data_IF_376094432251
#
_entry.id   IF_376094432251
#
_cell.length_a   1.000
_cell.length_b   1.000
_cell.length_c   1.000
_cell.angle_alpha   90.00
_cell.angle_beta   90.00
_cell.angle_gamma   90.00
#
_symmetry.space_group_name_H-M   'P 1'
#
loop_
_entity.id
_entity.type
_entity.pdbx_description
1 polymer ?
#
# COMPACT_ATOMS: atom_id res chain seq x y z
N UNK A 1 -31.12 89.00 22.01
CA UNK A 1 -30.23 87.92 22.48
C UNK A 1 -30.81 86.78 21.88
N UNK A 2 -30.33 85.66 20.68
CA UNK A 2 -30.24 84.68 19.98
C UNK A 2 -29.44 84.82 19.71
N UNK A 3 -28.63 82.88 19.13
CA UNK A 3 -27.71 83.42 17.43
C UNK A 3 -28.51 81.90 17.27
N UNK A 4 -28.45 82.09 15.62
CA UNK A 4 -28.26 81.04 15.04
C UNK A 4 -27.12 80.50 14.68
N UNK A 5 -27.13 79.00 14.41
CA UNK A 5 -26.41 78.22 13.89
C UNK A 5 -26.20 78.14 12.57
N UNK A 6 -25.05 78.31 12.40
CA UNK A 6 -24.39 78.21 10.96
C UNK A 6 -23.74 76.59 10.49
N UNK A 7 -25.05 75.86 9.19
CA UNK A 7 -24.70 74.53 9.38
C UNK A 7 -24.07 74.76 7.94
N UNK A 8 -22.50 74.03 8.05
CA UNK A 8 -21.90 74.53 6.86
C UNK A 8 -22.03 73.05 5.98
N UNK A 9 -22.52 72.67 4.68
CA UNK A 9 -22.38 71.40 3.87
C UNK A 9 -21.29 71.67 3.26
N UNK A 10 -20.92 70.84 2.96
CA UNK A 10 -19.49 70.30 2.38
C UNK A 10 -19.99 70.29 1.22
N UNK A 11 -19.59 70.68 -0.02
CA UNK A 11 -19.79 69.83 -1.46
C UNK A 11 -18.60 69.35 -1.97
N UNK A 12 -18.10 68.28 -1.61
CA UNK A 12 -17.06 67.43 -2.66
C UNK A 12 -17.45 67.15 -4.29
N UNK A 13 -16.86 68.16 -4.94
CA UNK A 13 -16.46 68.21 -6.28
C UNK A 13 -15.50 66.63 -6.69
N UNK A 14 -16.45 65.49 -7.28
CA UNK A 14 -15.75 64.95 -8.13
C UNK A 14 -15.33 64.86 -9.61
N UNK A 15 -13.21 65.28 -9.76
CA UNK A 15 -12.69 65.12 -10.74
C UNK A 15 -12.64 63.86 -11.11
N UNK A 16 -13.47 63.81 -12.55
CA UNK A 16 -13.03 62.54 -12.88
C UNK A 16 -11.74 62.69 -14.42
N UNK A 17 -10.60 62.35 -13.40
CA UNK A 17 -9.77 62.18 -14.64
C UNK A 17 -9.23 60.62 -15.15
N UNK A 18 -9.76 60.93 -17.05
CA UNK A 18 -9.85 59.36 -17.78
C UNK A 18 -8.33 59.54 -18.10
N UNK A 19 -7.62 58.65 -17.53
CA UNK A 19 -6.25 58.17 -17.85
C UNK A 19 -6.07 56.76 -18.70
N UNK A 20 -6.30 56.62 -19.91
CA UNK A 20 -6.50 56.31 -21.11
C UNK A 20 -4.64 55.32 -20.79
N UNK A 21 -4.76 53.83 -20.40
CA UNK A 21 -3.89 53.05 -20.30
C UNK A 21 -4.45 51.88 -20.86
N UNK A 22 -3.14 51.82 -21.68
CA UNK A 22 -2.46 50.74 -23.16
C UNK A 22 -3.21 49.16 -22.52
N UNK A 23 -3.64 48.86 -22.87
CA UNK A 23 -4.01 47.45 -23.19
C UNK A 23 -2.98 46.77 -23.23
N UNK A 24 -1.58 46.54 -22.10
CA UNK A 24 -0.93 45.34 -22.73
C UNK A 24 -1.44 44.16 -22.09
N UNK A 25 -1.97 43.13 -23.80
CA UNK A 25 -2.61 41.98 -23.20
C UNK A 25 -1.42 40.73 -22.31
N UNK A 26 -0.55 40.79 -21.84
CA UNK A 26 0.45 40.23 -20.95
C UNK A 26 -0.86 39.12 -20.35
N UNK A 27 -0.50 37.90 -21.42
CA UNK A 27 -1.28 36.61 -21.08
C UNK A 27 -0.28 35.62 -20.11
N UNK A 28 -0.98 36.19 -18.74
CA UNK A 28 -0.58 35.68 -17.30
C UNK A 28 -1.50 33.96 -17.31
N UNK A 29 -0.82 33.79 -17.97
CA UNK A 29 -1.15 31.81 -17.59
C UNK A 29 -1.34 32.20 -16.04
N UNK A 30 -2.44 32.15 -15.23
CA UNK A 30 -2.65 32.07 -14.06
C UNK A 30 -2.45 30.65 -13.64
N UNK A 31 -1.09 30.29 -12.98
CA UNK A 31 -0.55 29.13 -11.80
C UNK A 31 -1.38 28.78 -11.07
N UNK A 32 -2.82 28.36 -11.23
CA UNK A 32 -3.67 28.15 -10.06
C UNK A 32 -2.84 27.53 -9.32
N UNK A 33 -2.75 28.22 -7.98
CA UNK A 33 -1.71 27.66 -6.50
C UNK A 33 -2.39 26.32 -5.81
N UNK A 34 -2.15 24.92 -6.64
CA UNK A 34 -2.70 24.02 -6.03
C UNK A 34 -2.44 23.82 -4.64
N UNK A 35 -3.21 24.30 -3.84
CA UNK A 35 -3.15 23.59 -2.74
C UNK A 35 -2.07 22.83 -1.81
N UNK A 36 -1.14 22.60 -1.16
CA UNK A 36 -0.21 21.55 -1.01
C UNK A 36 -0.63 21.04 0.42
N UNK A 37 0.15 20.06 0.97
CA UNK A 37 0.36 19.50 2.35
C UNK A 37 1.38 18.45 2.30
N UNK A 38 2.70 18.45 3.49
CA UNK A 38 3.55 17.64 3.82
C UNK A 38 3.37 16.37 4.13
N UNK A 39 3.93 15.31 3.45
CA UNK A 39 3.84 14.03 3.59
C UNK A 39 4.75 13.59 3.94
N UNK A 40 5.22 12.81 4.58
CA UNK A 40 6.43 12.40 5.11
C UNK A 40 6.49 10.62 5.21
N UNK A 41 7.40 10.16 4.12
CA UNK A 41 7.12 8.45 3.66
C UNK A 41 8.15 7.79 3.83
N UNK A 42 8.47 6.75 4.46
CA UNK A 42 9.83 5.95 4.92
C UNK A 42 9.39 4.89 3.15
N UNK A 43 10.71 4.37 2.97
CA UNK A 43 10.72 3.04 2.10
C UNK A 43 12.20 3.10 1.83
N UNK A 44 12.69 1.59 1.51
CA UNK A 44 13.75 0.92 1.33
C UNK A 44 13.84 0.80 -0.26
N UNK A 45 15.10 1.96 -0.22
CA UNK A 45 15.46 2.20 -1.70
C UNK A 45 16.76 1.31 -1.83
N UNK A 46 16.66 0.25 -3.24
CA UNK A 46 17.68 -0.65 -3.69
C UNK A 46 18.14 -0.01 -4.92
N UNK A 47 19.75 -0.66 -4.99
CA UNK A 47 19.89 -0.27 -6.51
C UNK A 47 19.65 -0.96 -7.64
N UNK A 48 19.64 -2.16 -7.49
CA UNK A 48 19.56 -3.57 -8.38
C UNK A 48 17.92 -3.86 -7.90
N UNK A 49 17.21 -3.91 -9.14
CA UNK A 49 15.73 -4.58 -9.45
C UNK A 49 15.48 -6.33 -8.73
N UNK A 50 16.66 -6.58 -8.75
CA UNK A 50 16.84 -8.37 -8.06
C UNK A 50 17.66 -8.32 -7.11
N UNK A 51 17.68 -7.30 -6.72
CA UNK A 51 18.14 -7.04 -4.81
C UNK A 51 17.26 -7.80 -4.19
N UNK A 52 17.40 -8.70 -3.31
CA UNK A 52 16.42 -9.03 -2.50
C UNK A 52 17.21 -9.10 -0.70
N UNK A 53 17.94 -8.83 -0.63
CA UNK A 53 18.47 -7.72 0.66
C UNK A 53 18.22 -6.80 0.90
N UNK A 54 18.14 -6.20 2.10
CA UNK A 54 18.21 -5.10 2.46
C UNK A 54 18.68 -3.56 2.04
N UNK A 55 18.14 -3.24 1.55
CA UNK A 55 18.36 -1.81 1.24
C UNK A 55 18.96 -0.46 2.08
N UNK A 56 18.95 0.02 1.83
CA UNK A 56 19.13 1.93 2.30
C UNK A 56 17.88 2.31 2.70
N UNK A 57 17.33 2.12 3.74
CA UNK A 57 16.08 3.07 4.55
C UNK A 57 15.66 4.36 4.10
N UNK A 58 15.62 5.13 3.28
CA UNK A 58 15.04 6.80 3.19
C UNK A 58 13.42 7.12 4.11
N UNK A 59 13.75 8.18 4.71
CA UNK A 59 12.78 9.11 5.11
C UNK A 59 12.70 10.15 4.25
N UNK A 60 12.10 10.78 4.01
CA UNK A 60 11.59 11.80 3.61
C UNK A 60 10.05 12.64 3.50
N UNK A 61 9.92 14.10 3.74
CA UNK A 61 8.78 15.10 3.29
C UNK A 61 9.13 15.61 2.11
N UNK A 62 7.82 15.64 1.62
CA UNK A 62 7.52 16.21 0.07
C UNK A 62 6.52 17.18 0.90
N UNK A 63 6.10 18.19 -0.54
CA UNK A 63 4.93 18.47 -0.37
C UNK A 63 4.12 17.95 -1.81
N UNK A 64 3.02 17.08 -1.67
CA UNK A 64 1.94 16.78 -2.89
C UNK A 64 1.22 17.61 -2.55
N UNK A 65 0.10 17.58 -3.67
CA UNK A 65 -1.31 18.25 -3.90
C UNK A 65 -1.86 18.10 -3.07
N UNK A 66 -2.77 18.79 -2.80
CA UNK A 66 -4.57 18.20 -2.27
C UNK A 66 -5.40 18.24 -2.97
N UNK A 67 -6.45 17.37 -2.51
CA UNK A 67 -7.27 16.96 -3.35
C UNK A 67 -6.88 16.56 -5.19
N UNK A 68 -5.90 15.51 -5.18
CA UNK A 68 -5.38 15.51 -6.88
C UNK A 68 -6.41 14.55 -6.97
N UNK A 69 -6.41 15.05 -8.70
CA UNK A 69 -7.75 14.93 -9.26
C UNK A 69 -7.34 13.58 -10.24
N UNK A 70 -6.20 13.43 -10.46
CA UNK A 70 -5.27 12.26 -11.25
C UNK A 70 -4.34 11.48 -10.67
N UNK A 71 -4.51 10.17 -9.31
CA UNK A 71 -3.87 9.71 -9.40
C UNK A 71 -3.62 8.28 -9.92
N UNK A 72 -2.24 7.66 -10.08
CA UNK A 72 -1.88 6.56 -10.31
C UNK A 72 -1.80 5.92 -9.00
N UNK A 73 -2.28 4.48 -9.16
CA UNK A 73 -1.91 3.71 -7.57
C UNK A 73 -0.99 1.92 -8.30
N UNK A 74 0.50 1.88 -7.94
CA UNK A 74 1.30 1.01 -7.86
C UNK A 74 1.42 0.12 -6.49
N UNK A 75 0.44 0.90 -5.83
CA UNK A 75 0.48 -0.32 -4.50
C UNK A 75 -0.59 -0.71 -3.84
N UNK A 76 -1.37 -2.15 -3.53
CA UNK A 76 -3.15 -2.17 -3.29
C UNK A 76 -3.03 -2.00 -2.05
N UNK A 77 -2.15 -1.19 -0.89
CA UNK A 77 -2.08 -1.02 0.13
C UNK A 77 -2.98 0.27 -0.07
N UNK A 78 -2.27 1.08 -0.38
CA UNK A 78 -2.96 2.58 -0.80
C UNK A 78 -3.79 2.30 -1.77
N UNK A 79 -4.96 1.34 -2.54
CA UNK A 79 -5.84 1.39 -3.13
C UNK A 79 -7.07 1.01 -2.07
N UNK A 80 -6.76 -0.07 -1.59
CA UNK A 80 -7.06 -0.56 -0.07
C UNK A 80 -7.70 0.74 0.50
N UNK A 81 -6.89 1.69 0.91
CA UNK A 81 -7.01 2.71 2.05
C UNK A 81 -8.02 3.88 0.95
N UNK A 82 -8.21 3.75 -0.21
CA UNK A 82 -8.10 4.66 -1.37
C UNK A 82 -9.88 4.30 -1.22
N UNK A 83 -10.38 3.17 -1.33
CA UNK A 83 -11.60 2.44 -2.08
C UNK A 83 -12.62 2.78 -0.17
N UNK A 84 -11.42 2.14 1.29
CA UNK A 84 -12.50 2.45 1.86
C UNK A 84 -12.58 4.35 2.30
N UNK A 85 -12.06 4.62 1.51
CA UNK A 85 -12.07 6.29 1.70
C UNK A 85 -13.04 6.79 0.76
N UNK A 86 -13.67 5.99 -0.48
CA UNK A 86 -14.22 6.31 -0.92
C UNK A 86 -13.81 7.24 -2.35
N UNK A 87 -12.37 7.49 -2.69
CA UNK A 87 -11.71 8.13 -3.65
C UNK A 87 -11.35 7.48 -4.62
N UNK A 88 -12.11 6.41 -5.11
CA UNK A 88 -11.99 5.87 -6.48
C UNK A 88 -12.14 7.20 -7.59
N UNK A 89 -12.66 7.70 -7.99
CA UNK A 89 -13.00 8.61 -8.87
C UNK A 89 -11.71 9.14 -9.19
N UNK A 90 -10.59 9.55 -8.29
CA UNK A 90 -9.99 10.12 -8.50
C UNK A 90 -8.59 9.30 -8.77
N UNK A 91 -8.85 8.18 -8.87
CA UNK A 91 -7.94 7.32 -9.69
C UNK A 91 -7.77 6.95 -11.14
N UNK A 92 -7.00 7.33 -12.00
CA UNK A 92 -6.67 7.27 -13.82
C UNK A 92 -5.81 5.56 -14.12
N UNK A 93 -5.44 4.95 -13.19
CA UNK A 93 -4.85 4.08 -13.32
C UNK A 93 -3.34 3.09 -12.12
N UNK A 94 -3.92 2.16 -12.60
CA UNK A 94 -3.21 0.95 -11.39
C UNK A 94 -2.73 0.13 -11.97
N UNK A 95 -1.54 -0.77 -11.30
CA UNK A 95 -0.71 -1.74 -12.11
C UNK A 95 -1.58 -3.29 -11.40
N UNK A 96 -2.42 -3.40 -12.65
CA UNK A 96 -3.07 -4.69 -12.50
C UNK A 96 -2.74 -6.39 -12.75
N UNK A 97 -1.18 -5.83 -13.56
CA UNK A 97 -1.13 -7.29 -13.99
C UNK A 97 -1.76 -7.60 -15.43
N UNK A 98 -1.55 -8.60 -15.92
CA UNK A 98 -2.27 -9.30 -16.97
C UNK A 98 -3.43 -10.01 -16.77
N UNK A 99 -4.79 -9.53 -17.28
CA UNK A 99 -6.20 -9.89 -17.20
C UNK A 99 -6.27 -9.27 -15.75
N UNK A 100 -5.67 -8.37 -14.89
CA UNK A 100 -6.28 -8.19 -13.92
C UNK A 100 -5.64 -8.73 -12.51
N UNK A 101 -4.70 -9.73 -12.77
CA UNK A 101 -4.86 -11.37 -12.25
C UNK A 101 -4.13 -10.92 -10.81
N UNK A 102 -3.62 -9.92 -10.67
CA UNK A 102 -3.08 -9.50 -9.50
C UNK A 102 -3.46 -9.12 -7.95
N UNK A 103 -5.11 -8.84 -8.32
CA UNK A 103 -6.25 -7.82 -7.83
C UNK A 103 -6.22 -8.87 -6.54
N UNK A 104 -6.46 -8.43 -5.35
CA UNK A 104 -7.06 -9.25 -4.27
C UNK A 104 -8.43 -9.35 -4.88
N UNK A 105 -9.27 -10.34 -3.93
CA UNK A 105 -10.56 -10.36 -4.30
C UNK A 105 -11.53 -8.94 -3.90
N UNK A 106 -11.24 -8.59 -2.59
CA UNK A 106 -12.04 -7.28 -2.38
C UNK A 106 -11.75 -5.90 -3.52
N UNK A 107 -10.66 -6.03 -4.23
CA UNK A 107 -10.08 -5.21 -4.77
C UNK A 107 -10.76 -5.19 -6.47
N UNK A 108 -11.50 -6.28 -6.45
CA UNK A 108 -12.48 -6.80 -8.09
C UNK A 108 -12.68 -5.63 -8.69
N UNK A 109 -13.35 -4.64 -8.17
CA UNK A 109 -14.17 -3.63 -8.99
C UNK A 109 -12.99 -3.08 -9.88
N UNK A 110 -11.59 -3.03 -9.09
CA UNK A 110 -10.58 -2.10 -9.78
C UNK A 110 -10.56 -2.59 -11.35
N UNK A 111 -10.70 -4.08 -11.24
CA UNK A 111 -10.98 -4.64 -12.92
C UNK A 111 -11.15 -4.34 -13.99
N UNK A 112 -12.24 -3.09 -13.99
CA UNK A 112 -13.06 -2.42 -14.93
C UNK A 112 -12.04 -1.47 -15.45
N UNK A 113 -12.16 -1.76 -17.01
CA UNK A 113 -11.37 -0.47 -17.79
C UNK A 113 -11.38 0.79 -17.88
N UNK A 114 -12.42 1.47 -16.69
CA UNK A 114 -12.65 2.76 -16.30
C UNK A 114 -10.88 3.06 -15.66
N UNK A 115 -10.35 2.41 -15.21
CA UNK A 115 -8.77 2.09 -14.78
C UNK A 115 -7.95 1.69 -15.37
N UNK A 116 -6.91 2.51 -16.20
CA UNK A 116 -5.93 2.08 -17.17
C UNK A 116 -5.34 1.32 -16.54
N UNK A 117 -4.99 0.06 -16.99
CA UNK A 117 -3.83 -1.17 -16.14
C UNK A 117 -2.03 -0.76 -16.92
N UNK A 118 -1.17 -0.48 -15.97
CA UNK A 118 -0.24 -0.05 -16.16
C UNK A 118 0.81 -1.39 -16.31
N UNK A 119 -0.15 -2.42 -16.18
CA UNK A 119 0.63 -4.30 -16.32
C UNK A 119 1.50 -4.41 -15.13
N UNK A 120 2.60 -5.48 -14.82
CA UNK A 120 3.04 -6.15 -13.49
C UNK A 120 3.34 -4.98 -12.87
N UNK A 121 2.85 -4.77 -11.66
CA UNK A 121 3.74 -4.19 -10.57
C UNK A 121 5.03 -3.90 -10.41
N UNK A 122 5.82 -4.45 -10.97
CA UNK A 122 7.36 -4.90 -10.81
C UNK A 122 7.95 -4.38 -11.87
N UNK A 123 7.25 -3.73 -13.02
CA UNK A 123 7.49 -3.37 -14.17
C UNK A 123 6.59 -2.84 -14.80
N UNK A 124 6.34 -1.42 -14.77
CA UNK A 124 5.10 -0.88 -15.58
C UNK A 124 4.72 -0.39 -16.96
N UNK A 125 4.13 -0.21 -17.28
CA UNK A 125 4.04 0.70 -18.53
C UNK A 125 4.55 2.03 -18.49
N UNK A 126 5.47 2.42 -18.80
CA UNK A 126 5.78 4.12 -18.66
C UNK A 126 5.04 4.85 -19.46
N UNK A 127 4.67 4.25 -20.74
CA UNK A 127 4.01 4.80 -21.82
C UNK A 127 2.35 5.32 -21.35
N UNK A 128 1.74 4.58 -20.70
CA UNK A 128 0.38 4.35 -20.53
C UNK A 128 0.75 5.21 -18.91
N UNK A 129 1.66 5.09 -18.18
CA UNK A 129 1.86 6.19 -17.17
C UNK A 129 2.00 7.85 -17.91
N UNK A 130 2.71 7.73 -18.53
CA UNK A 130 3.47 8.80 -19.48
C UNK A 130 1.44 9.78 -19.66
N UNK A 131 0.91 8.80 -20.40
CA UNK A 131 -0.31 9.26 -20.74
C UNK A 131 -1.31 9.54 -20.24
N UNK A 132 -1.57 9.05 -18.56
CA UNK A 132 -1.96 9.04 -17.58
C UNK A 132 -1.56 10.71 -16.96
N UNK A 133 -0.63 11.18 -17.18
CA UNK A 133 -0.15 12.39 -16.53
C UNK A 133 -0.77 12.56 -15.55
N UNK A 134 -0.64 11.64 -14.16
CA UNK A 134 -0.94 11.65 -12.96
C UNK A 134 -0.23 13.09 -12.18
N UNK A 135 -1.09 13.60 -11.00
CA UNK A 135 -0.89 14.43 -10.14
C UNK A 135 0.11 14.02 -8.81
N UNK A 136 -0.31 12.69 -8.70
CA UNK A 136 0.28 11.95 -7.30
C UNK A 136 0.04 10.74 -8.12
N UNK A 137 1.65 9.45 -7.64
CA UNK A 137 2.29 8.47 -7.52
C UNK A 137 1.52 7.82 -6.30
N UNK A 138 0.92 7.01 -5.72
CA UNK A 138 1.22 5.91 -4.84
C UNK A 138 1.98 4.43 -5.43
N UNK A 139 3.24 4.69 -4.54
CA UNK A 139 4.28 3.89 -5.18
C UNK A 139 4.42 2.36 -4.09
N UNK A 140 4.60 1.36 -4.31
CA UNK A 140 4.80 0.11 -3.65
C UNK A 140 6.42 0.17 -3.16
N UNK A 141 7.32 -0.73 -2.37
CA UNK A 141 8.26 -0.90 -2.56
C UNK A 141 8.70 -2.02 -4.22
N UNK A 142 8.26 -2.47 -4.72
CA UNK A 142 8.75 -3.00 -6.10
C UNK A 142 8.87 -1.59 -6.80
N UNK A 143 8.25 -0.32 -6.69
CA UNK A 143 9.15 0.61 -7.08
C UNK A 143 10.61 1.11 -6.85
N UNK A 144 10.60 0.65 -5.21
CA UNK A 144 11.82 1.18 -4.52
C UNK A 144 13.07 0.71 -5.14
N UNK A 145 13.48 0.85 -6.53
CA UNK A 145 14.56 0.66 -7.22
C UNK A 145 15.14 1.55 -7.79
N UNK A 146 16.71 2.44 -8.02
CA UNK A 146 16.85 3.32 -8.70
C UNK A 146 16.34 3.27 -10.37
N UNK A 147 16.45 2.20 -10.92
CA UNK A 147 16.41 2.57 -12.05
C UNK A 147 14.73 2.57 -12.34
N UNK A 148 13.78 1.71 -11.76
CA UNK A 148 12.68 2.06 -11.85
C UNK A 148 11.96 3.52 -11.69
N UNK A 149 12.44 4.18 -10.51
CA UNK A 149 12.04 5.13 -9.97
C UNK A 149 12.57 6.69 -10.96
N UNK A 150 13.50 6.53 -11.71
CA UNK A 150 14.14 7.13 -12.38
C UNK A 150 13.63 7.46 -13.74
N UNK A 151 12.68 6.19 -14.10
CA UNK A 151 11.95 6.07 -15.53
C UNK A 151 10.25 6.33 -14.99
N UNK A 152 9.77 6.31 -13.63
CA UNK A 152 8.95 6.74 -13.22
C UNK A 152 9.41 8.00 -13.30
N UNK A 153 9.90 9.11 -12.76
CA UNK A 153 10.55 10.61 -13.00
C UNK A 153 10.59 10.95 -14.66
N UNK A 154 10.86 10.09 -15.27
CA UNK A 154 11.03 10.43 -16.78
C UNK A 154 9.67 10.79 -17.73
N UNK A 155 8.82 9.27 -17.39
CA UNK A 155 7.48 9.12 -17.85
C UNK A 155 6.10 10.24 -17.15
N UNK A 156 6.49 10.50 -16.13
CA UNK A 156 5.56 11.46 -15.22
C UNK A 156 6.39 12.65 -14.49
N UNK A 157 7.14 13.58 -15.20
CA UNK A 157 7.83 14.49 -14.39
C UNK A 157 7.46 15.60 -13.11
N UNK A 158 6.68 15.82 -13.71
CA UNK A 158 5.06 16.49 -12.82
C UNK A 158 4.75 15.88 -11.31
N UNK A 159 4.83 14.69 -11.77
CA UNK A 159 4.14 13.83 -10.57
C UNK A 159 4.59 13.72 -8.97
N UNK A 160 4.06 13.59 -8.19
CA UNK A 160 4.49 13.55 -7.07
C UNK A 160 4.46 12.02 -6.58
N UNK A 161 5.72 11.50 -5.69
CA UNK A 161 6.01 9.72 -6.01
C UNK A 161 5.94 9.90 -4.38
N UNK A 162 4.92 9.03 -3.74
CA UNK A 162 4.92 8.66 -2.26
C UNK A 162 5.09 6.95 -1.93
N UNK A 163 5.96 6.65 -1.16
CA UNK A 163 5.84 5.18 -1.20
C UNK A 163 5.16 5.00 -0.08
N UNK A 164 4.35 3.42 -0.34
CA UNK A 164 3.28 3.66 0.55
C UNK A 164 3.45 2.12 1.42
N UNK A 165 4.01 1.17 0.78
CA UNK A 165 4.72 -0.31 1.00
C UNK A 165 4.88 -0.41 2.74
N UNK A 166 4.67 -1.26 3.51
CA UNK A 166 4.50 -1.00 5.26
C UNK A 166 5.97 -1.27 5.35
N UNK A 167 6.69 -0.59 6.33
CA UNK A 167 7.51 -1.01 7.05
C UNK A 167 7.55 -2.11 7.93
N UNK A 168 8.39 -3.36 7.15
CA UNK A 168 7.92 -4.47 8.09
C UNK A 168 8.72 -4.65 9.40
N UNK A 169 9.47 -3.41 9.53
CA UNK A 169 9.88 -3.66 11.40
C UNK A 169 8.81 -3.19 12.35
N UNK A 170 7.63 -2.19 11.73
CA UNK A 170 6.52 -1.77 12.11
C UNK A 170 5.13 -1.99 11.40
N UNK A 171 4.94 -2.74 11.07
CA UNK A 171 3.94 -3.28 9.88
C UNK A 171 2.61 -2.66 10.35
N UNK A 172 1.69 -2.65 11.17
CA UNK A 172 0.61 -1.97 11.45
C UNK A 172 0.81 -0.72 11.87
N UNK A 173 1.90 -0.21 12.55
CA UNK A 173 2.22 1.34 12.75
C UNK A 173 2.10 2.36 11.18
N UNK A 174 3.45 1.42 10.39
CA UNK A 174 2.97 1.94 9.19
C UNK A 174 1.74 2.25 8.17
N UNK A 175 0.67 1.50 8.51
CA UNK A 175 -0.54 0.74 7.93
C UNK A 175 -1.01 2.38 8.28
N UNK A 176 -1.34 2.53 9.49
CA UNK A 176 -1.98 3.52 10.01
C UNK A 176 -1.52 4.94 10.31
N UNK A 177 -0.10 5.09 9.06
CA UNK A 177 0.64 6.39 9.19
C UNK A 177 -0.30 6.43 7.55
N UNK A 178 0.09 5.37 6.27
CA UNK A 178 -0.41 5.75 4.94
C UNK A 178 -1.79 5.89 5.17
N UNK A 179 -2.36 5.19 5.92
CA UNK A 179 -4.07 5.52 6.32
C UNK A 179 -4.87 7.24 6.41
N UNK A 180 -3.59 7.69 7.32
CA UNK A 180 -3.79 9.07 7.82
C UNK A 180 -2.73 10.36 6.96
N UNK A 181 -2.14 9.68 6.30
CA UNK A 181 -1.55 10.32 4.97
C UNK A 181 -2.35 10.30 3.61
N UNK A 182 -3.01 9.75 3.17
CA UNK A 182 -3.96 9.76 2.48
C UNK A 182 -5.01 10.12 2.96
N UNK A 183 -5.86 10.11 4.01
CA UNK A 183 -6.84 11.25 4.55
C UNK A 183 -6.16 12.79 4.50
N UNK A 184 -5.38 13.23 5.02
CA UNK A 184 -4.73 14.69 5.19
C UNK A 184 -4.99 14.83 3.34
N UNK A 185 -4.60 13.97 2.60
CA UNK A 185 -4.20 14.32 1.16
C UNK A 185 -5.15 14.86 0.57
N UNK A 186 -6.45 13.71 0.94
CA UNK A 186 -7.91 14.33 0.59
C UNK A 186 -9.35 14.66 1.53
N UNK A 187 -8.41 15.32 2.46
CA UNK A 187 -9.67 15.79 3.59
C UNK A 187 -10.27 14.96 4.45
N UNK A 188 -9.84 13.93 4.55
CA UNK A 188 -10.92 13.18 5.11
C UNK A 188 -10.13 11.86 6.59
N UNK A 189 -9.34 13.11 7.18
CA UNK A 189 -8.62 12.70 8.28
C UNK A 189 -9.45 11.97 9.09
N UNK A 190 -10.97 12.43 9.89
CA UNK A 190 -11.53 12.05 10.56
C UNK A 190 -11.93 10.46 10.07
N UNK A 191 -12.33 9.88 8.95
CA UNK A 191 -12.49 8.63 8.01
C UNK A 191 -11.86 7.40 8.50
N UNK A 192 -10.22 8.45 7.45
CA UNK A 192 -9.39 7.58 8.41
C UNK A 192 -8.84 7.25 9.40
N UNK A 193 -9.05 7.85 10.84
CA UNK A 193 -8.48 7.54 11.77
C UNK A 193 -9.89 6.63 12.35
N UNK A 194 -11.28 6.54 11.90
CA UNK A 194 -11.95 5.34 12.48
C UNK A 194 -11.59 4.34 11.37
N UNK A 195 -10.98 4.25 10.48
CA UNK A 195 -10.94 2.91 10.00
C UNK A 195 -9.11 2.61 10.75
N UNK A 196 -8.13 3.25 11.28
CA UNK A 196 -7.20 2.83 12.33
C UNK A 196 -7.24 2.35 13.68
N UNK A 197 -8.95 3.09 13.69
CA UNK A 197 -9.53 2.58 15.48
C UNK A 197 -9.93 1.22 15.36
N UNK A 198 -10.51 1.03 13.99
CA UNK A 198 -11.10 -0.70 13.61
C UNK A 198 -9.74 -1.75 13.46
N UNK A 199 -8.92 -1.23 12.92
CA UNK A 199 -7.53 -2.22 12.74
C UNK A 199 -7.26 -2.58 14.21
N UNK A 200 -7.08 -0.85 14.92
CA UNK A 200 -6.21 -1.34 16.42
C UNK A 200 -7.42 -2.39 16.95
N UNK A 201 -8.61 -2.23 17.15
CA UNK A 201 -9.71 -3.32 17.98
C UNK A 201 -9.44 -4.59 17.14
N UNK A 202 -9.41 -4.77 15.74
CA UNK A 202 -9.23 -6.48 15.47
C UNK A 202 -8.36 -6.70 15.44
N UNK A 203 -6.85 -6.01 15.75
CA UNK A 203 -5.17 -6.16 16.19
C UNK A 203 -5.31 -6.91 17.18
N UNK A 204 -6.13 -6.51 18.40
CA UNK A 204 -5.78 -7.12 19.47
C UNK A 204 -7.04 -7.89 19.76
N UNK A 205 -8.68 -8.37 19.01
CA UNK A 205 -8.59 -9.63 19.06
C UNK A 205 -7.85 -10.51 18.43
N UNK A 206 -7.11 -9.98 17.78
CA UNK A 206 -6.94 -11.77 16.92
C UNK A 206 -5.59 -11.71 18.26
N UNK A 207 -4.68 -11.08 18.44
CA UNK A 207 -3.85 -11.40 19.63
C UNK A 207 -4.34 -12.10 20.84
N UNK A 208 -5.41 -11.74 21.14
CA UNK A 208 -6.43 -12.60 22.06
C UNK A 208 -6.56 -14.34 21.97
N UNK A 209 -6.63 -14.61 20.47
CA UNK A 209 -7.27 -15.95 20.21
C UNK A 209 -5.73 -16.43 19.64
N UNK A 210 -4.59 -15.90 19.25
CA UNK A 210 -3.10 -16.58 19.27
C UNK A 210 -2.62 -17.25 20.38
N UNK A 211 -1.94 -18.41 20.25
CA UNK A 211 -1.50 -19.06 21.16
C UNK A 211 0.06 -19.33 20.89
N UNK A 212 0.86 -20.35 21.60
CA UNK A 212 2.44 -20.75 22.00
C UNK A 212 2.55 -21.53 20.57
N UNK A 213 1.63 -22.16 19.86
CA UNK A 213 2.02 -23.20 18.33
C UNK A 213 2.92 -22.17 17.09
N UNK A 214 3.77 -22.92 16.87
CA UNK A 214 5.02 -22.35 16.38
C UNK A 214 4.74 -22.37 14.37
N UNK A 215 4.41 -21.84 13.58
CA UNK A 215 3.88 -21.71 12.63
C UNK A 215 5.27 -20.80 11.39
N UNK A 216 5.23 -21.96 10.24
CA UNK A 216 5.55 -21.37 9.28
C UNK A 216 5.10 -20.69 8.29
N UNK A 217 4.78 -19.54 7.58
CA UNK A 217 4.44 -19.31 6.84
C UNK A 217 5.12 -19.53 5.36
N UNK A 218 4.29 -19.87 4.40
CA UNK A 218 5.02 -20.76 2.79
C UNK A 218 4.17 -19.82 1.81
N UNK A 219 5.25 -19.61 0.98
CA UNK A 219 4.68 -19.23 -0.42
C UNK A 219 5.25 -20.04 -1.23
N UNK A 220 3.83 -20.84 -1.78
CA UNK A 220 4.17 -21.93 -3.16
C UNK A 220 3.74 -21.18 -4.47
N UNK A 221 4.90 -21.44 -5.74
CA UNK A 221 4.75 -20.48 -6.64
C UNK A 221 5.56 -22.07 -7.37
N UNK A 222 5.68 -21.82 -8.99
CA UNK A 222 6.22 -22.93 -9.55
C UNK A 222 7.52 -22.88 -9.62
N UNK A 223 8.28 -22.13 -8.69
CA UNK A 223 9.65 -22.54 -8.64
C UNK A 223 9.68 -23.56 -7.19
N UNK A 224 8.66 -23.42 -6.78
CA UNK A 224 8.67 -24.13 -5.33
C UNK A 224 7.99 -23.76 -4.19
N UNK A 225 8.68 -24.39 -2.92
CA UNK A 225 8.09 -24.01 -1.40
C UNK A 225 9.42 -22.78 -1.14
N UNK A 226 8.47 -21.60 -0.12
CA UNK A 226 9.58 -20.74 0.13
C UNK A 226 9.00 -20.40 0.99
N UNK A 227 9.78 -20.21 2.06
CA UNK A 227 9.54 -19.69 3.65
C UNK A 227 10.47 -18.26 3.82
N UNK A 228 9.73 -17.24 5.00
CA UNK A 228 10.25 -16.43 5.54
C UNK A 228 10.72 -16.35 6.84
N UNK A 229 11.34 -15.53 7.19
CA UNK A 229 12.18 -15.28 8.44
C UNK A 229 11.08 -14.61 9.59
N UNK A 230 11.61 -14.96 10.64
CA UNK A 230 11.07 -14.16 12.05
C UNK A 230 10.47 -12.48 12.13
N UNK A 231 11.64 -11.49 10.96
CA UNK A 231 11.64 -10.47 10.78
C UNK A 231 11.35 -10.25 9.34
N UNK A 232 11.09 -8.93 8.67
CA UNK A 232 11.31 -8.97 7.33
C UNK A 232 9.83 -9.18 6.63
N UNK A 233 9.81 -9.32 5.38
CA UNK A 233 8.09 -9.93 4.96
C UNK A 233 7.28 -10.56 5.63
N UNK A 234 6.33 -10.72 5.55
CA UNK A 234 5.55 -11.15 6.48
C UNK A 234 5.49 -11.80 8.07
N UNK A 235 6.93 -11.81 8.16
CA UNK A 235 7.59 -12.10 9.77
C UNK A 235 7.52 -10.81 10.58
N UNK A 236 7.43 -9.85 10.12
CA UNK A 236 6.96 -7.85 10.78
C UNK A 236 5.92 -8.42 11.07
N UNK A 237 5.06 -8.82 10.29
CA UNK A 237 3.35 -8.85 10.59
C UNK A 237 2.79 -9.99 11.63
N UNK A 238 3.57 -11.38 11.09
CA UNK A 238 2.81 -12.82 11.95
C UNK A 238 3.91 -12.50 13.49
N UNK A 239 5.26 -12.40 13.16
CA UNK A 239 5.66 -12.81 14.59
C UNK A 239 6.34 -11.23 15.50
N UNK A 240 6.32 -10.47 14.76
CA UNK A 240 6.91 -8.75 15.45
C UNK A 240 5.81 -8.48 15.95
N UNK A 241 4.37 -8.07 15.00
CA UNK A 241 3.11 -7.57 15.67
C UNK A 241 2.37 -7.95 16.16
N UNK A 242 1.89 -9.76 15.92
CA UNK A 242 0.95 -10.80 16.64
C UNK A 242 1.62 -11.45 17.19
N UNK A 243 3.01 -11.79 17.72
CA UNK A 243 3.15 -12.37 18.52
C UNK A 243 3.22 -14.33 18.10
N UNK A 244 2.98 -13.94 16.72
CA UNK A 244 2.90 -16.07 16.46
C UNK A 244 4.30 -15.83 16.69
N UNK A 245 4.46 -17.55 17.13
CA UNK A 245 5.88 -17.95 17.30
C UNK A 245 6.20 -18.43 16.23
N UNK A 246 7.73 -17.94 15.35
CA UNK A 246 8.31 -19.00 14.39
C UNK A 246 8.74 -20.29 14.47
N UNK A 247 8.68 -21.41 13.36
CA UNK A 247 9.48 -22.43 13.95
C UNK A 247 10.36 -22.25 13.70
N UNK A 248 10.94 -21.39 13.11
CA UNK A 248 12.96 -21.36 12.16
C UNK A 248 13.09 -20.04 12.78
N UNK A 249 13.86 -19.51 13.55
CA UNK A 249 13.86 -18.01 13.59
C UNK A 249 15.22 -17.78 13.26
N UNK A 250 16.14 -19.05 12.58
CA UNK A 250 17.33 -18.70 12.03
C UNK A 250 17.23 -18.33 10.38
N UNK A 251 16.02 -18.40 9.81
CA UNK A 251 15.54 -17.59 8.58
C UNK A 251 16.16 -16.56 8.77
N UNK A 252 17.48 -15.82 7.82
CA UNK A 252 17.12 -14.33 7.67
C UNK A 252 16.41 -13.63 6.54
N UNK A 253 15.97 -12.44 7.11
CA UNK A 253 14.88 -11.64 6.17
C UNK A 253 15.47 -11.93 4.96
N UNK A 254 14.60 -11.96 3.90
CA UNK A 254 14.11 -11.84 2.73
C UNK A 254 13.13 -11.91 1.94
N UNK A 255 12.73 -10.64 1.48
CA UNK A 255 11.89 -10.14 0.74
C UNK A 255 10.99 -10.99 -0.45
N UNK A 256 11.58 -12.14 -1.03
CA UNK A 256 11.60 -13.03 -1.56
C UNK A 256 11.08 -14.30 -1.08
N UNK A 257 11.41 -14.32 0.10
CA UNK A 257 11.59 -15.61 0.76
C UNK A 257 13.31 -16.69 0.19
N UNK A 258 12.90 -17.47 1.40
CA UNK A 258 14.27 -18.35 0.79
C UNK A 258 13.56 -19.73 0.32
N UNK A 259 13.89 -20.75 -0.66
CA UNK A 259 13.33 -22.05 -1.33
C UNK A 259 14.03 -23.34 0.13
N UNK A 260 12.98 -23.87 0.57
CA UNK A 260 12.96 -25.09 1.60
C UNK A 260 12.53 -26.46 0.37
N UNK A 261 13.06 -27.46 1.28
CA UNK A 261 12.44 -29.04 0.95
C UNK A 261 11.47 -29.07 1.72
N UNK A 262 10.90 -30.13 1.48
CA UNK A 262 10.00 -31.38 2.56
C UNK A 262 10.77 -31.82 3.69
N UNK A 263 12.09 -32.61 3.08
CA UNK A 263 13.20 -32.62 4.59
C UNK A 263 13.08 -31.40 5.75
N UNK A 264 13.51 -30.26 5.21
CA UNK A 264 13.52 -29.18 5.65
C UNK A 264 12.15 -28.76 6.90
N UNK A 265 11.11 -28.97 6.06
CA UNK A 265 9.47 -29.00 6.97
C UNK A 265 9.67 -29.98 7.26
N UNK A 266 9.88 -31.35 7.25
CA UNK A 266 9.82 -32.12 8.23
C UNK A 266 10.60 -32.07 9.82
N UNK A 267 11.93 -31.46 9.37
CA UNK A 267 12.98 -30.95 10.59
C UNK A 267 12.46 -30.06 11.07
N UNK A 268 11.94 -29.22 10.98
CA UNK A 268 11.64 -28.36 11.72
C UNK A 268 9.93 -27.99 11.87
N UNK A 269 9.40 -29.08 11.78
CA UNK A 269 8.10 -29.85 12.65
C UNK A 269 7.19 -29.16 12.95
N UNK A 270 6.88 -27.88 12.57
CA UNK A 270 5.93 -26.93 12.55
C UNK A 270 4.48 -26.93 13.44
N UNK A 271 3.93 -26.88 14.28
CA UNK A 271 2.77 -26.98 14.62
C UNK A 271 1.59 -26.76 13.74
N UNK A 272 1.66 -25.66 13.08
CA UNK A 272 1.25 -24.82 11.85
C UNK A 272 1.65 -24.82 10.65
N UNK A 273 0.56 -24.88 9.58
CA UNK A 273 1.09 -23.96 8.38
C UNK A 273 0.41 -23.33 7.43
N UNK A 274 0.64 -21.52 7.81
CA UNK A 274 0.27 -21.08 6.90
C UNK A 274 0.71 -20.61 5.49
N UNK A 275 -0.35 -20.93 4.63
CA UNK A 275 -0.09 -21.21 3.01
C UNK A 275 0.02 -19.76 2.18
N UNK A 276 0.39 -19.71 1.35
CA UNK A 276 -0.58 -18.91 -0.07
C UNK A 276 -0.14 -19.61 -0.83
N UNK A 277 -0.95 -19.89 -1.98
CA UNK A 277 -0.85 -20.92 -3.44
C UNK A 277 -0.88 -19.95 -4.34
N UNK A 278 0.44 -19.58 -5.40
CA UNK A 278 0.55 -18.99 -6.28
C UNK A 278 0.76 -19.91 -7.29
N UNK A 279 0.76 -21.45 -7.56
CA UNK A 279 0.69 -22.03 -8.28
C UNK A 279 -1.16 -22.68 -9.56
N UNK A 280 -1.90 -21.75 -8.65
CA UNK A 280 -3.16 -21.93 -9.17
C UNK A 280 -3.86 -21.18 -9.19
N UNK A 281 -5.28 -20.67 -9.99
CA UNK A 281 -6.21 -19.76 -9.48
C UNK A 281 -6.55 -19.17 -8.50
N UNK A 282 -6.56 -17.82 -8.58
CA UNK A 282 -6.85 -17.33 -7.36
C UNK A 282 -8.41 -17.34 -6.40
N UNK A 283 -9.20 -18.47 -6.81
CA UNK A 283 -9.88 -19.51 -6.52
C UNK A 283 -10.00 -20.87 -5.67
N UNK A 284 -8.75 -21.06 -5.41
CA UNK A 284 -8.53 -22.36 -5.16
C UNK A 284 -7.50 -22.33 -3.74
N UNK A 285 -8.71 -22.42 -2.67
CA UNK A 285 -8.03 -22.55 -1.71
C UNK A 285 -7.56 -23.88 -1.09
N UNK A 286 -7.32 -24.83 -1.95
CA UNK A 286 -6.59 -26.23 -1.77
C UNK A 286 -4.81 -26.56 -1.37
N UNK A 287 -5.10 -27.15 -0.76
CA UNK A 287 -3.39 -27.48 -0.50
C UNK A 287 -2.37 -27.73 -1.23
N UNK A 288 -1.78 -27.07 -1.94
CA UNK A 288 -0.39 -27.47 -3.01
C UNK A 288 -0.19 -28.55 -3.07
N UNK A 289 0.04 -29.02 -4.48
CA UNK A 289 0.52 -30.27 -4.73
C UNK A 289 1.95 -30.99 -3.73
N UNK A 290 2.89 -29.62 -4.24
CA UNK A 290 4.42 -28.95 -3.63
C UNK A 290 3.78 -30.13 -1.73
N UNK A 291 3.04 -29.63 -1.62
CA UNK A 291 2.89 -30.21 0.03
C UNK A 291 2.23 -31.54 0.57
N UNK A 292 1.94 -32.35 -0.70
CA UNK A 292 1.56 -33.74 -1.30
C UNK A 292 2.17 -34.52 -0.63
N UNK A 293 3.28 -34.52 -0.16
CA UNK A 293 4.56 -35.47 -0.17
C UNK A 293 4.75 -36.31 1.04
N UNK A 294 4.77 -37.48 0.48
CA UNK A 294 5.25 -38.62 2.19
C UNK A 294 6.40 -37.98 2.94
N UNK A 295 7.45 -37.38 2.42
CA UNK A 295 8.35 -37.31 3.20
C UNK A 295 7.97 -36.33 4.38
N UNK A 296 6.84 -35.79 4.61
CA UNK A 296 6.27 -34.48 5.42
C UNK A 296 4.98 -35.27 6.22
N UNK A 297 4.52 -36.22 5.87
CA UNK A 297 3.50 -37.01 6.49
C UNK A 297 3.66 -37.08 8.01
N UNK A 298 4.24 -37.32 8.25
CA UNK A 298 4.71 -37.17 9.87
C UNK A 298 4.97 -35.52 10.30
N UNK A 299 5.33 -34.84 9.88
CA UNK A 299 5.03 -33.48 10.34
C UNK A 299 3.67 -33.13 10.85
N UNK A 300 3.76 -32.15 12.12
CA UNK A 300 2.67 -31.87 12.94
C UNK A 300 1.58 -31.47 12.61
N UNK A 301 1.90 -30.53 11.53
CA UNK A 301 0.88 -29.57 11.11
C UNK A 301 -0.05 -30.23 9.84
N UNK A 302 0.75 -31.70 9.35
CA UNK A 302 0.33 -32.35 8.25
C UNK A 302 -0.95 -33.22 8.39
N UNK A 303 0.16 -34.01 9.95
CA UNK A 303 -0.97 -35.10 10.69
C UNK A 303 -1.92 -34.44 11.37
N UNK A 304 -2.05 -33.41 12.05
CA UNK A 304 -2.92 -32.24 12.80
C UNK A 304 -4.05 -32.04 11.67
N UNK A 305 -3.87 -31.99 10.43
CA UNK A 305 -4.83 -31.03 9.47
C UNK A 305 -4.59 -29.55 9.64
N UNK A 306 -3.48 -28.81 9.97
CA UNK A 306 -3.00 -27.53 10.93
C UNK A 306 -2.55 -26.98 9.68
N UNK A 307 -3.13 -26.94 8.28
CA UNK A 307 -2.05 -26.35 6.91
C UNK A 307 -3.63 -25.06 6.56
N UNK A 308 -3.43 -23.95 6.84
CA UNK A 308 -4.38 -23.02 6.08
C UNK A 308 -3.89 -22.55 5.05
N UNK A 309 -4.70 -22.76 3.92
CA UNK A 309 -4.24 -22.05 2.72
C UNK A 309 -5.02 -20.83 2.44
N UNK A 310 -4.44 -19.15 2.98
CA UNK A 310 -5.15 -18.00 2.72
C UNK A 310 -4.94 -17.62 1.13
N UNK A 311 -5.64 -16.75 1.27
CA UNK A 311 -5.54 -15.69 -0.38
C UNK A 311 -4.54 -15.30 -0.72
N UNK A 312 -4.32 -15.73 -1.76
CA UNK A 312 -2.83 -15.82 -2.45
C UNK A 312 -2.25 -14.04 -2.38
N UNK A 313 -3.85 -13.47 -3.49
CA UNK A 313 -3.12 -12.07 -3.41
C UNK A 313 -3.50 -11.15 -2.86
N UNK A 314 -4.39 -11.68 -1.77
CA UNK A 314 -4.27 -10.17 -0.16
C UNK A 314 -3.01 -10.55 0.12
N UNK A 315 -2.52 -11.28 0.16
CA UNK A 315 -1.29 -11.87 1.08
C UNK A 315 -0.09 -11.15 0.56
N UNK A 316 0.29 -11.48 -1.06
CA UNK A 316 1.51 -11.56 -1.59
C UNK A 316 1.71 -10.13 -2.14
N UNK A 317 -0.11 -9.56 -2.49
CA UNK A 317 0.18 -8.32 -2.91
C UNK A 317 -0.50 -6.88 -2.18
N UNK A 318 -1.78 -7.47 -1.35
CA UNK A 318 -2.22 -6.68 -0.62
C UNK A 318 -1.67 -6.07 0.75
N UNK A 319 -0.48 -6.01 0.66
CA UNK A 319 0.29 -5.93 1.61
C UNK A 319 0.34 -4.34 2.63
N UNK A 320 -0.34 -3.81 3.42
CA UNK A 320 0.12 -2.42 3.34
C UNK A 320 -1.72 -2.09 3.61
N UNK A 321 -2.49 -2.61 3.08
CA UNK A 321 -4.12 -2.20 2.93
C UNK A 321 -4.74 -2.31 4.64
N UNK A 322 -5.72 -1.34 4.62
CA UNK A 322 -6.10 -1.29 6.11
C UNK A 322 -7.32 -2.56 5.96
N UNK A 323 -8.07 -2.78 5.44
CA UNK A 323 -8.86 -3.68 5.29
C UNK A 323 -8.56 -4.88 4.43
N UNK A 324 -7.89 -5.17 3.92
CA UNK A 324 -6.75 -6.40 3.45
C UNK A 324 -6.07 -6.55 4.64
N UNK A 325 -5.58 -6.04 5.30
CA UNK A 325 -5.13 -6.55 7.03
C UNK A 325 -5.90 -6.93 7.69
N UNK A 326 -7.17 -6.49 7.77
CA UNK A 326 -8.33 -7.01 8.24
C UNK A 326 -9.17 -8.43 8.20
N UNK A 327 -8.68 -8.74 6.85
CA UNK A 327 -9.11 -9.83 5.71
C UNK A 327 -8.08 -10.65 6.49
N UNK A 328 -6.69 -10.53 6.35
CA UNK A 328 -5.45 -10.85 6.82
C UNK A 328 -6.00 -11.83 8.60
N UNK A 329 -6.25 -10.76 8.80
CA UNK A 329 -6.21 -10.89 10.62
C UNK A 329 -7.29 -11.84 10.65
N UNK A 330 -8.79 -11.80 9.89
CA UNK A 330 -9.74 -12.85 10.02
C UNK A 330 -9.13 -14.02 10.07
N UNK A 331 -8.41 -14.94 8.85
CA UNK A 331 -8.00 -15.87 8.59
C UNK A 331 -6.77 -16.34 9.30
N UNK A 332 -6.19 -15.30 9.87
CA UNK A 332 -5.27 -15.85 11.26
C UNK A 332 -6.02 -16.46 12.50
N UNK A 333 -7.32 -15.77 12.97
CA UNK A 333 -8.13 -15.85 13.84
C UNK A 333 -8.56 -17.09 13.68
N UNK A 334 -9.38 -17.65 12.14
CA UNK A 334 -9.35 -18.86 11.81
C UNK A 334 -8.89 -19.93 11.78
N UNK A 335 -7.36 -19.99 11.91
CA UNK A 335 -6.29 -21.04 11.65
C UNK A 335 -6.01 -21.30 13.48
N UNK A 336 -6.38 -20.07 14.31
CA UNK A 336 -6.31 -20.60 15.54
C UNK A 336 -8.14 -21.06 16.65
N UNK A 337 -8.59 -21.14 15.83
CA UNK A 337 -10.37 -21.36 16.47
C UNK A 337 -10.56 -23.17 16.12
#
# INVERSE_FOLDING_TARGET
MKKPYIIIIFLCLAMLLASCNTISSSNSKEKANKETTKITHTYEMKEKTQDHTEGKVKKETIDVPMNPKKVVVMDYGALDIMQQLKLQDHIVAITKGENASFLPKSLKEFKSEKYENLGNPGRPNYDSLAKAKPDIIFASFRQAHTKILNEMKKAAPNAKIVFMSPNHKDYITSIKQSSKNIGTIFEKEKEAQELVEKLDAKVKESKEVINNKRVLFLNVDDKGIKSYGASGRFGGFLNQDLGIQHADTKIKPNSSGILISNEYLEKMNPDKLFVINRTQDENDDSIPNALKNPVINNAKAIENNDVYVFEANTWFFGEGGINLTMQQLNQIQQAYQ
#
